data_IF_090853831474
#
_entry.id   IF_090853831474
#
_cell.length_a   1.000
_cell.length_b   1.000
_cell.length_c   1.000
_cell.angle_alpha   90.00
_cell.angle_beta   90.00
_cell.angle_gamma   90.00
#
_symmetry.space_group_name_H-M   'P 1'
#
loop_
_entity.id
_entity.type
_entity.pdbx_description
1 polymer ?
#
# COMPACT_ATOMS: atom_id res chain seq x y z
N UNK A 1 -0.09 20.76 -16.28
CA UNK A 1 -1.65 21.17 -16.26
C UNK A 1 -2.18 19.84 -16.73
N UNK A 2 -2.77 19.71 -17.84
CA UNK A 2 -3.39 18.74 -18.28
C UNK A 2 -3.26 17.23 -17.57
N UNK A 3 -2.23 16.71 -17.47
CA UNK A 3 -1.92 15.73 -16.67
C UNK A 3 -2.70 15.45 -15.20
N UNK A 4 -2.41 16.82 -14.40
CA UNK A 4 -3.18 16.93 -13.23
C UNK A 4 -5.13 17.10 -13.24
N UNK A 5 -5.32 17.55 -14.58
CA UNK A 5 -6.57 17.61 -14.49
C UNK A 5 -7.41 16.34 -14.75
N UNK A 6 -6.16 15.73 -15.42
CA UNK A 6 -6.89 14.34 -15.95
C UNK A 6 -6.98 12.96 -14.79
N UNK A 7 -5.88 13.29 -13.96
CA UNK A 7 -5.54 12.85 -12.79
C UNK A 7 -7.02 12.91 -11.73
N UNK A 8 -7.42 14.29 -11.79
CA UNK A 8 -8.26 14.58 -10.82
C UNK A 8 -9.66 13.92 -11.78
N UNK A 9 -10.27 14.16 -13.10
CA UNK A 9 -10.98 13.71 -13.90
C UNK A 9 -11.06 12.11 -13.51
N UNK A 10 -9.69 11.27 -13.46
CA UNK A 10 -9.84 9.84 -12.84
C UNK A 10 -10.47 9.71 -11.61
N UNK A 11 -9.96 10.58 -10.58
CA UNK A 11 -10.58 10.28 -9.19
C UNK A 11 -11.75 10.59 -9.32
N UNK A 12 -12.86 11.62 -10.01
CA UNK A 12 -14.38 11.92 -10.15
C UNK A 12 -15.01 10.59 -10.39
N UNK A 13 -14.69 10.57 -11.66
CA UNK A 13 -15.25 9.07 -12.35
C UNK A 13 -14.99 7.76 -11.37
N UNK A 14 -13.79 7.15 -10.58
CA UNK A 14 -13.44 6.28 -10.07
C UNK A 14 -14.73 6.36 -8.41
N UNK A 15 -14.62 7.92 -7.58
CA UNK A 15 -15.66 7.80 -6.78
C UNK A 15 -16.70 7.76 -7.28
N UNK A 16 -17.65 7.95 -8.54
CA UNK A 16 -18.85 8.20 -9.34
C UNK A 16 -19.22 6.77 -9.14
N UNK A 17 -18.40 6.16 -9.89
CA UNK A 17 -18.34 4.56 -9.85
C UNK A 17 -18.80 3.78 -8.82
N UNK A 18 -18.16 3.96 -7.43
CA UNK A 18 -18.43 3.45 -6.65
C UNK A 18 -18.88 4.32 -5.99
N UNK A 19 -20.27 4.95 -5.94
CA UNK A 19 -21.12 5.96 -5.23
C UNK A 19 -20.38 7.10 -3.95
N UNK A 20 -19.07 6.52 -4.17
CA UNK A 20 -18.84 8.03 -2.78
C UNK A 20 -19.02 9.40 -2.74
N UNK A 21 -19.54 10.16 -3.95
CA UNK A 21 -19.78 11.22 -4.18
C UNK A 21 -21.05 11.73 -3.47
N UNK A 22 -21.99 10.68 -3.22
CA UNK A 22 -22.89 10.62 -2.44
C UNK A 22 -22.91 11.52 -1.02
N UNK A 23 -21.97 10.52 -0.57
CA UNK A 23 -21.06 10.23 1.01
C UNK A 23 -20.70 12.28 1.33
N UNK A 24 -19.91 12.53 0.01
CA UNK A 24 -19.24 13.94 -0.07
C UNK A 24 -20.36 14.76 0.06
N UNK A 25 -21.49 15.02 -0.76
CA UNK A 25 -22.25 15.51 -1.31
C UNK A 25 -23.66 16.06 0.45
N UNK A 26 -23.32 14.65 1.29
CA UNK A 26 -24.10 15.08 2.51
C UNK A 26 -23.35 16.21 3.21
N UNK A 27 -22.56 16.47 3.00
CA UNK A 27 -21.12 17.27 3.85
C UNK A 27 -20.87 18.62 3.57
N UNK A 28 -20.80 18.76 1.90
CA UNK A 28 -21.24 19.69 1.29
C UNK A 28 -22.15 21.22 1.01
N UNK A 29 -22.10 22.47 0.91
CA UNK A 29 -23.04 23.62 1.33
C UNK A 29 -23.75 23.84 0.51
N UNK A 30 -23.32 23.34 -1.07
CA UNK A 30 -23.57 23.75 -1.92
C UNK A 30 -23.90 22.35 -3.35
N UNK A 31 -24.77 21.81 -2.38
CA UNK A 31 -25.27 19.87 -2.80
C UNK A 31 -25.36 19.99 -4.63
N UNK A 32 -26.14 21.14 -4.96
CA UNK A 32 -26.78 21.26 -6.36
C UNK A 32 -25.91 21.72 -7.38
N UNK A 33 -24.88 22.64 -6.86
CA UNK A 33 -23.60 23.04 -7.80
C UNK A 33 -22.89 21.90 -7.76
N UNK A 34 -22.50 21.50 -6.83
CA UNK A 34 -21.37 19.83 -6.78
C UNK A 34 -22.20 19.16 -7.76
N UNK A 35 -23.36 18.55 -7.67
CA UNK A 35 -24.10 17.32 -8.33
C UNK A 35 -23.96 17.76 -9.69
N UNK A 36 -24.16 19.14 -10.16
CA UNK A 36 -24.05 19.82 -11.53
C UNK A 36 -22.62 19.53 -12.15
N UNK A 37 -21.53 19.95 -11.20
CA UNK A 37 -19.90 20.03 -11.83
C UNK A 37 -19.81 18.69 -11.67
N UNK A 38 -20.14 17.75 -10.66
CA UNK A 38 -19.82 15.88 -11.21
C UNK A 38 -20.45 14.98 -12.31
N UNK A 39 -20.96 15.61 -12.59
CA UNK A 39 -22.04 15.20 -13.68
C UNK A 39 -21.75 15.60 -14.93
N UNK A 40 -21.15 16.74 -15.18
CA UNK A 40 -20.07 17.72 -16.20
C UNK A 40 -18.79 16.80 -16.67
N UNK A 41 -17.92 16.39 -15.22
CA UNK A 41 -17.52 16.26 -15.57
C UNK A 41 -17.27 14.42 -15.52
N UNK A 42 -18.02 13.75 -14.99
CA UNK A 42 -17.57 12.18 -15.44
C UNK A 42 -19.42 12.17 -16.01
N UNK A 43 -20.11 12.18 -16.95
CA UNK A 43 -21.34 12.09 -17.55
C UNK A 43 -22.11 10.90 -17.66
N UNK A 44 -20.96 9.51 -17.70
CA UNK A 44 -21.31 8.36 -17.94
C UNK A 44 -20.41 7.23 -17.45
N UNK A 45 -20.55 7.06 -16.14
CA UNK A 45 -20.06 5.86 -15.47
C UNK A 45 -21.06 4.92 -14.94
N UNK A 46 -21.30 3.82 -15.09
CA UNK A 46 -22.17 3.13 -14.90
C UNK A 46 -21.50 2.79 -13.18
N UNK A 47 -22.63 2.82 -12.34
CA UNK A 47 -22.46 2.64 -10.79
C UNK A 47 -21.98 0.52 -11.55
N UNK A 48 -21.37 0.47 -10.34
CA UNK A 48 -20.83 -0.71 -10.26
C UNK A 48 -21.11 -1.40 -8.55
N UNK A 49 -20.99 -0.92 -7.79
CA UNK A 49 -21.57 -0.91 -6.51
C UNK A 49 -22.87 -1.11 -6.19
N UNK A 50 -23.47 -2.26 -5.54
CA UNK A 50 -24.72 -2.78 -5.34
C UNK A 50 -24.64 -1.59 -4.30
N UNK A 51 -26.08 -1.62 -4.68
CA UNK A 51 -26.89 -0.19 -3.19
C UNK A 51 -26.66 -0.67 -1.88
N UNK A 52 -26.66 -2.42 -1.21
CA UNK A 52 -26.48 -2.51 -0.36
C UNK A 52 -24.95 -2.83 0.35
N UNK A 53 -24.14 -2.13 -0.60
CA UNK A 53 -22.35 -2.41 -0.26
C UNK A 53 -22.13 -1.19 0.97
N UNK A 54 -21.90 -1.64 1.85
CA UNK A 54 -21.21 -1.01 3.11
C UNK A 54 -20.07 0.39 2.55
N UNK A 55 -20.30 1.20 3.32
CA UNK A 55 -19.89 2.76 2.86
C UNK A 55 -18.09 2.57 2.92
N UNK A 56 -17.37 1.38 3.62
CA UNK A 56 -16.10 1.88 4.21
C UNK A 56 -15.83 0.45 2.84
N UNK A 57 -16.73 -0.81 2.40
CA UNK A 57 -16.04 -1.41 1.03
C UNK A 57 -15.93 -0.30 0.07
N UNK A 58 -16.86 0.78 -0.11
CA UNK A 58 -17.25 1.19 -1.49
C UNK A 58 -15.92 2.55 -1.32
N UNK A 59 -15.45 2.40 -0.45
CA UNK A 59 -14.11 3.52 -0.16
C UNK A 59 -12.95 3.13 -0.23
N UNK A 60 -12.92 1.49 -0.27
CA UNK A 60 -11.96 0.91 -0.07
C UNK A 60 -11.45 0.06 -1.53
N UNK A 61 -12.52 -0.18 -2.13
CA UNK A 61 -12.56 -0.61 -3.55
C UNK A 61 -12.44 0.89 -4.38
N UNK A 62 -12.66 1.93 -4.28
CA UNK A 62 -12.58 2.83 -5.09
C UNK A 62 -10.69 3.35 -4.77
N UNK A 63 -10.33 3.21 -3.68
CA UNK A 63 -8.87 3.42 -3.38
C UNK A 63 -8.01 2.44 -3.75
N UNK A 64 -8.40 1.35 -4.16
CA UNK A 64 -7.76 0.13 -4.94
C UNK A 64 -7.53 0.20 -6.18
N UNK A 65 -8.96 0.70 -6.89
CA UNK A 65 -8.78 1.13 -8.24
C UNK A 65 -8.18 2.37 -8.75
N UNK A 66 -7.81 3.48 -7.61
CA UNK A 66 -6.94 4.48 -7.85
C UNK A 66 -5.63 4.03 -8.19
N UNK A 67 -5.09 3.35 -7.22
CA UNK A 67 -3.43 2.85 -7.16
C UNK A 67 -2.79 2.85 -5.36
N UNK A 68 -1.02 2.99 -6.04
CA UNK A 68 -0.79 1.89 -4.64
C UNK A 68 -0.76 3.33 -3.16
N UNK A 69 -0.82 4.29 -4.20
CA UNK A 69 -0.68 6.03 -3.10
C UNK A 69 -1.84 5.83 -2.32
N UNK A 70 -2.99 5.60 -2.95
CA UNK A 70 -4.24 6.03 -2.18
C UNK A 70 -4.60 4.72 -1.57
N UNK A 71 -3.82 3.46 -1.72
CA UNK A 71 -4.10 2.06 -0.46
C UNK A 71 -3.38 2.87 0.34
N UNK A 72 -2.37 3.61 0.24
CA UNK A 72 -1.41 3.64 1.56
C UNK A 72 -2.55 4.70 2.26
N UNK A 73 -2.73 5.93 1.79
CA UNK A 73 -3.69 6.88 2.57
C UNK A 73 -5.07 5.89 2.85
N UNK A 74 -5.70 5.30 2.32
CA UNK A 74 -6.74 4.49 2.95
C UNK A 74 -6.11 3.73 4.24
N UNK A 75 -4.83 3.54 4.27
CA UNK A 75 -4.67 2.40 5.54
C UNK A 75 -4.16 3.38 6.98
N UNK A 76 -3.45 4.55 6.31
CA UNK A 76 -3.76 5.16 7.44
C UNK A 76 -4.57 6.10 8.07
N UNK A 77 -6.03 6.40 7.32
CA UNK A 77 -7.04 6.75 7.58
C UNK A 77 -7.76 5.99 8.13
N UNK A 78 -8.04 4.30 8.22
CA UNK A 78 -8.53 3.01 8.56
C UNK A 78 -8.00 3.01 10.19
N UNK A 79 -6.79 3.79 10.55
CA UNK A 79 -6.46 3.46 11.79
C UNK A 79 -6.96 4.61 12.81
N UNK A 80 -7.67 5.05 12.63
CA UNK A 80 -8.56 6.90 12.67
C UNK A 80 -10.04 7.03 12.66
N UNK A 81 -10.61 5.84 13.91
CA UNK A 81 -11.68 5.69 13.75
C UNK A 81 -12.44 6.96 14.36
N UNK A 82 -11.76 7.79 15.00
CA UNK A 82 -12.21 9.09 15.69
C UNK A 82 -12.79 9.97 14.17
N UNK A 83 -12.07 9.70 13.00
CA UNK A 83 -12.02 10.94 11.98
C UNK A 83 -13.57 10.18 11.15
N UNK A 84 -13.91 8.92 10.96
CA UNK A 84 -14.20 8.20 9.40
C UNK A 84 -15.39 7.31 10.14
N UNK A 85 -15.54 7.38 12.17
CA UNK A 85 -16.72 6.29 12.41
C UNK A 85 -15.83 4.58 12.34
N UNK A 86 -16.19 4.22 13.63
CA UNK A 86 -15.89 2.69 13.61
C UNK A 86 -16.17 1.70 12.64
N UNK A 87 -17.32 1.60 11.94
CA UNK A 87 -17.83 0.56 11.02
C UNK A 87 -17.11 0.77 9.75
N UNK A 88 -16.78 2.38 9.34
CA UNK A 88 -16.63 2.47 8.12
C UNK A 88 -14.77 2.59 7.96
N UNK A 89 -14.22 2.64 9.46
CA UNK A 89 -12.78 1.98 10.07
C UNK A 89 -12.38 0.49 9.47
N UNK A 90 -13.29 -0.40 10.47
CA UNK A 90 -13.23 -1.81 10.63
C UNK A 90 -13.48 -2.31 8.82
N UNK A 91 -13.95 -1.78 7.79
CA UNK A 91 -14.41 -2.13 6.49
C UNK A 91 -13.25 -2.17 5.76
N UNK A 92 -12.66 -0.69 5.98
CA UNK A 92 -11.36 -0.64 5.89
C UNK A 92 -10.28 -1.02 5.99
N UNK A 93 -10.00 -1.30 6.93
CA UNK A 93 -9.11 -2.04 8.02
C UNK A 93 -9.20 -3.47 6.98
N UNK A 94 -10.15 -3.87 6.52
CA UNK A 94 -10.05 -5.07 5.29
C UNK A 94 -9.15 -4.44 4.12
N UNK A 95 -8.93 -3.48 3.84
CA UNK A 95 -8.00 -3.16 2.81
C UNK A 95 -6.74 -3.79 2.36
N UNK A 96 -6.68 -5.00 1.74
CA UNK A 96 -5.92 -6.23 1.67
C UNK A 96 -4.90 -4.97 0.59
N UNK A 97 -3.77 -5.27 1.09
CA UNK A 97 -2.61 -4.78 0.02
C UNK A 97 -2.47 -5.90 -1.29
N UNK A 98 -3.52 -6.21 -1.63
CA UNK A 98 -4.00 -7.27 -2.46
C UNK A 98 -3.95 -7.07 -3.68
N UNK A 99 -2.75 -6.68 -4.42
CA UNK A 99 -2.67 -6.22 -6.01
C UNK A 99 -2.09 -7.55 -6.53
N UNK A 100 -2.50 -8.11 -8.00
CA UNK A 100 -1.80 -9.11 -8.88
C UNK A 100 -0.23 -9.00 -8.72
N UNK A 101 -0.18 -10.24 -8.34
CA UNK A 101 1.76 -10.07 -8.27
C UNK A 101 2.55 -9.65 -9.77
N UNK A 102 3.83 -8.78 -9.83
CA UNK A 102 4.05 -9.30 -11.24
C UNK A 102 5.05 -10.56 -11.45
N UNK A 103 5.97 -10.06 -12.40
CA UNK A 103 6.42 -11.76 -12.88
C UNK A 103 7.53 -11.83 -12.63
N UNK A 104 8.24 -12.74 -12.17
CA UNK A 104 9.06 -13.66 -11.11
C UNK A 104 10.63 -13.02 -12.40
N UNK A 105 10.01 -12.88 -13.34
CA UNK A 105 11.26 -12.21 -14.50
C UNK A 105 11.66 -10.67 -14.34
N UNK A 106 10.96 -9.99 -14.03
CA UNK A 106 10.40 -8.48 -13.19
C UNK A 106 11.16 -9.18 -11.99
N UNK A 107 10.97 -9.34 -11.32
CA UNK A 107 11.60 -10.01 -9.71
C UNK A 107 13.50 -9.80 -9.86
N UNK A 108 14.11 -10.51 -10.60
CA UNK A 108 14.90 -11.51 -11.29
C UNK A 108 16.10 -10.28 -11.63
N UNK A 109 15.33 -9.24 -12.79
CA UNK A 109 16.32 -7.86 -13.01
C UNK A 109 16.42 -7.25 -11.78
N UNK A 110 15.19 -6.79 -10.94
CA UNK A 110 15.66 -5.70 -10.11
C UNK A 110 16.73 -6.13 -9.25
N UNK A 111 16.74 -7.67 -8.48
CA UNK A 111 17.62 -8.08 -8.05
C UNK A 111 18.78 -7.94 -8.52
N UNK A 112 19.22 -8.09 -10.09
CA UNK A 112 20.25 -8.24 -10.67
C UNK A 112 21.04 -6.54 -10.69
N UNK A 113 19.93 -5.53 -10.84
CA UNK A 113 19.81 -4.36 -10.92
C UNK A 113 20.42 -3.83 -9.61
N UNK A 114 19.95 -4.29 -8.57
CA UNK A 114 20.31 -4.13 -7.43
C UNK A 114 21.67 -4.16 -7.03
N UNK A 115 22.27 -5.09 -6.90
CA UNK A 115 23.62 -6.35 -6.69
C UNK A 115 24.70 -6.06 -8.05
N UNK A 116 24.04 -6.03 -8.96
CA UNK A 116 24.92 -6.35 -10.09
C UNK A 116 25.82 -7.38 -10.23
N UNK A 117 24.81 -8.34 -10.02
CA UNK A 117 25.37 -9.87 -9.98
C UNK A 117 23.97 -10.40 -10.53
N UNK A 118 24.25 -11.72 -11.27
CA UNK A 118 23.44 -12.43 -11.66
C UNK A 118 22.83 -13.49 -10.55
N UNK A 119 21.20 -13.60 -10.86
CA UNK A 119 20.24 -13.76 -9.64
C UNK A 119 21.17 -15.80 -9.33
N UNK A 120 21.32 -16.31 -10.22
CA UNK A 120 22.18 -18.08 -9.63
C UNK A 120 23.13 -17.73 -8.48
N UNK A 121 24.09 -16.83 -9.06
CA UNK A 121 25.31 -15.90 -7.85
C UNK A 121 24.45 -15.53 -6.39
N UNK A 122 23.27 -15.36 -6.18
CA UNK A 122 22.88 -14.80 -5.13
C UNK A 122 22.15 -15.40 -4.46
N UNK A 123 21.00 -15.97 -5.05
CA UNK A 123 19.71 -17.20 -4.92
C UNK A 123 20.18 -18.42 -5.70
N UNK A 124 19.81 -19.51 -4.29
CA UNK A 124 19.05 -20.87 -5.43
C UNK A 124 17.84 -20.97 -5.10
N UNK A 125 17.05 -22.04 -5.94
CA UNK A 125 15.75 -22.45 -5.87
C UNK A 125 14.95 -20.67 -5.86
N UNK A 126 15.06 -19.94 -6.22
CA UNK A 126 14.31 -18.53 -6.50
C UNK A 126 13.04 -18.83 -7.29
N UNK A 127 11.69 -18.96 -6.15
CA UNK A 127 10.59 -19.12 -6.36
C UNK A 127 9.66 -18.18 -7.05
N UNK A 128 8.49 -18.81 -7.41
CA UNK A 128 7.41 -17.72 -7.87
C UNK A 128 7.21 -16.46 -6.84
N UNK A 129 6.21 -15.87 -6.60
CA UNK A 129 5.82 -15.27 -5.84
C UNK A 129 4.80 -15.62 -4.90
N UNK A 130 4.42 -15.65 -3.70
CA UNK A 130 3.86 -16.47 -2.50
C UNK A 130 2.92 -15.37 -1.94
N UNK A 131 3.32 -13.80 -2.06
CA UNK A 131 2.75 -13.21 -1.58
C UNK A 131 2.80 -11.62 -2.19
N UNK A 132 1.61 -10.82 -2.45
CA UNK A 132 1.99 -9.83 -2.94
C UNK A 132 1.06 -8.35 -2.68
N UNK A 133 1.84 -7.22 -2.01
CA UNK A 133 1.44 -6.32 -1.60
C UNK A 133 1.31 -5.00 -2.58
N UNK A 134 0.61 -4.39 -1.93
CA UNK A 134 0.58 -2.64 -3.04
C UNK A 134 2.21 -2.00 -3.48
N UNK A 135 2.68 -2.14 -2.32
CA UNK A 135 3.88 -1.59 -3.09
C UNK A 135 5.52 -2.91 -3.30
N UNK A 136 4.86 -3.93 -2.95
CA UNK A 136 6.33 -4.83 -2.98
C UNK A 136 5.27 -6.28 -2.66
N UNK A 137 6.40 -7.63 -3.26
CA UNK A 137 5.98 -8.91 -3.34
C UNK A 137 7.56 -9.66 -2.57
N UNK A 138 6.84 -10.89 -2.15
CA UNK A 138 7.64 -11.68 -1.78
C UNK A 138 7.66 -13.11 -2.45
N UNK A 139 8.92 -13.66 -2.22
CA UNK A 139 9.84 -14.89 -2.88
C UNK A 139 10.20 -16.03 -1.97
N UNK A 140 10.06 -16.99 -2.15
CA UNK A 140 10.90 -18.23 -1.51
C UNK A 140 12.21 -18.18 -2.26
N UNK A 141 13.49 -18.29 -1.64
CA UNK A 141 14.65 -19.26 -2.24
C UNK A 141 15.32 -18.81 -1.19
N UNK A 142 16.85 -19.62 -1.86
CA UNK A 142 18.01 -20.25 -0.29
C UNK A 142 19.09 -19.27 -1.03
N UNK A 143 19.77 -18.64 -0.11
CA UNK A 143 21.04 -18.46 0.35
C UNK A 143 22.20 -19.40 0.54
N UNK A 144 23.36 -19.42 0.12
CA UNK A 144 24.51 -20.02 0.56
C UNK A 144 25.44 -19.57 1.66
N UNK A 145 25.41 -20.04 2.71
CA UNK A 145 26.51 -19.69 3.64
C UNK A 145 27.60 -20.75 3.73
N UNK A 146 28.67 -20.98 3.09
CA UNK A 146 29.19 -21.74 3.34
C UNK A 146 29.11 -23.05 2.65
N UNK A 147 29.27 -24.43 3.47
CA UNK A 147 28.30 -25.39 2.86
C UNK A 147 26.80 -25.63 3.17
N UNK A 148 26.08 -24.52 4.44
CA UNK A 148 24.97 -24.67 4.66
C UNK A 148 23.77 -24.13 3.34
N UNK A 149 23.16 -24.67 3.40
CA UNK A 149 21.90 -24.10 2.38
C UNK A 149 20.96 -22.93 3.21
N UNK A 150 20.67 -22.27 3.34
CA UNK A 150 19.38 -21.27 4.28
C UNK A 150 18.17 -20.71 3.90
N UNK A 151 16.92 -21.26 4.04
CA UNK A 151 15.74 -20.87 3.25
C UNK A 151 16.31 -19.28 3.95
N UNK A 152 15.72 -18.40 2.86
CA UNK A 152 14.81 -17.07 2.69
C UNK A 152 13.73 -16.68 2.30
N UNK A 153 13.14 -15.89 3.13
CA UNK A 153 12.37 -15.07 2.38
C UNK A 153 12.70 -13.62 1.80
N UNK A 154 12.39 -13.18 0.01
CA UNK A 154 13.07 -12.22 -0.49
C UNK A 154 11.47 -11.09 -1.20
N UNK A 155 11.86 -10.30 0.26
CA UNK A 155 10.91 -8.91 -0.60
C UNK A 155 11.57 -8.16 -1.23
N UNK A 156 10.95 -7.66 -2.49
CA UNK A 156 10.97 -6.82 -3.63
C UNK A 156 10.09 -5.46 -3.67
N UNK A 157 10.98 -4.54 -3.81
CA UNK A 157 9.77 -3.33 -4.21
C UNK A 157 9.12 -3.90 -5.54
N UNK A 158 8.39 -3.03 -6.06
CA UNK A 158 7.22 -3.63 -7.43
C UNK A 158 8.03 -2.52 -7.89
N UNK A 159 8.44 -2.79 -9.70
CA UNK A 159 9.17 -1.98 -10.55
C UNK A 159 7.96 -1.13 -10.76
N UNK A 160 9.55 0.38 -11.28
CA UNK A 160 8.71 2.05 -11.16
C UNK A 160 8.00 1.91 -9.73
N UNK A 161 7.93 1.47 -8.43
CA UNK A 161 6.71 2.22 -7.60
C UNK A 161 7.14 2.70 -7.05
N UNK A 162 8.38 3.31 -7.09
CA UNK A 162 8.62 4.67 -5.80
C UNK A 162 8.71 5.97 -7.37
N UNK A 163 8.79 5.64 -8.46
CA UNK A 163 8.43 7.16 -9.59
C UNK A 163 7.25 7.02 -9.22
N UNK A 164 6.27 6.28 -9.32
CA UNK A 164 4.81 6.24 -9.69
C UNK A 164 3.86 6.62 -8.41
N UNK A 165 4.48 6.51 -7.13
CA UNK A 165 3.84 7.35 -5.86
C UNK A 165 4.69 8.56 -5.98
N UNK A 166 5.76 8.95 -6.33
CA UNK A 166 6.28 10.25 -6.22
C UNK A 166 5.55 11.50 -7.35
N UNK A 167 4.98 10.85 -8.29
CA UNK A 167 4.18 11.28 -9.40
C UNK A 167 2.83 11.33 -8.50
N UNK A 168 2.33 10.36 -8.59
CA UNK A 168 0.54 10.22 -7.63
C UNK A 168 1.05 11.51 -6.28
N UNK A 169 1.74 11.24 -5.20
CA UNK A 169 1.67 12.45 -4.86
C UNK A 169 2.23 13.95 -5.19
N UNK A 170 2.58 14.76 -6.03
CA UNK A 170 3.04 15.28 -6.56
C UNK A 170 1.60 15.77 -7.21
N UNK A 171 0.26 14.94 -7.52
CA UNK A 171 -0.81 14.96 -8.24
C UNK A 171 -1.82 15.85 -6.95
N UNK A 172 -1.89 14.79 -5.97
CA UNK A 172 -2.32 15.07 -4.55
C UNK A 172 -2.40 16.38 -4.11
N UNK A 173 -0.86 16.89 -3.79
CA UNK A 173 -0.41 17.85 -3.51
C UNK A 173 -1.29 19.17 -4.04
N UNK A 174 -1.22 18.95 -5.62
CA UNK A 174 -1.84 20.15 -6.75
C UNK A 174 -3.01 19.77 -6.24
N UNK A 175 -3.58 18.63 -6.45
CA UNK A 175 -5.80 18.86 -5.74
C UNK A 175 -5.68 19.21 -4.55
N UNK A 176 -5.07 18.90 -3.49
CA UNK A 176 -5.31 19.34 -2.28
C UNK A 176 -4.98 20.79 -1.83
N UNK A 177 -4.09 21.33 -2.54
CA UNK A 177 -3.43 22.94 -2.56
C UNK A 177 -5.11 23.53 -3.26
N UNK A 178 -5.43 23.01 -4.25
CA UNK A 178 -6.67 23.52 -5.09
C UNK A 178 -8.03 23.09 -4.13
N UNK A 179 -8.31 22.41 -4.01
CA UNK A 179 -9.55 22.00 -2.87
C UNK A 179 -9.60 23.03 -1.64
N UNK A 180 -8.33 22.99 -0.50
CA UNK A 180 -8.56 24.00 0.20
C UNK A 180 -8.34 25.66 0.13
N UNK A 181 -8.98 26.08 -1.28
CA UNK A 181 -9.27 27.13 -1.18
C UNK A 181 -10.93 27.10 -1.48
N UNK A 182 -11.32 26.37 -1.11
CA UNK A 182 -12.71 26.30 -0.46
C UNK A 182 -12.90 26.00 0.31
N UNK A 183 -13.65 26.89 1.33
CA UNK A 183 -13.64 26.56 3.18
C UNK A 183 -14.68 25.35 3.60
N UNK A 184 -15.36 24.78 2.45
CA UNK A 184 -15.85 23.44 3.22
C UNK A 184 -14.38 22.39 3.57
N UNK A 185 -12.82 22.45 2.84
CA UNK A 185 -12.10 21.67 2.96
C UNK A 185 -10.87 21.85 3.49
N UNK A 186 -11.47 23.26 4.16
CA UNK A 186 -10.34 24.20 5.03
C UNK A 186 -9.97 23.16 5.92
N UNK A 187 -11.29 23.08 6.86
CA UNK A 187 -10.97 21.94 8.09
C UNK A 187 -10.36 20.83 7.96
N UNK A 188 -10.66 20.23 7.11
CA UNK A 188 -9.71 18.79 7.33
C UNK A 188 -7.91 18.63 7.18
N UNK A 189 -8.20 19.55 6.48
CA UNK A 189 -5.87 20.38 6.72
C UNK A 189 -5.10 19.20 5.66
N UNK A 190 -6.35 18.90 4.19
CA UNK A 190 -5.71 17.70 3.29
C UNK A 190 -4.51 18.04 3.00
N UNK A 191 -3.78 19.07 2.83
CA UNK A 191 -2.54 19.44 2.79
C UNK A 191 -1.24 18.57 3.84
N UNK A 192 -1.71 18.78 4.97
CA UNK A 192 -1.48 17.92 6.16
C UNK A 192 -1.31 16.94 6.35
N UNK A 193 -2.19 16.16 5.89
CA UNK A 193 -2.62 14.77 5.92
C UNK A 193 -1.94 14.34 4.46
N UNK A 194 -1.51 14.82 3.32
CA UNK A 194 -0.77 14.20 2.06
C UNK A 194 0.25 14.20 2.50
N UNK A 195 0.89 15.78 3.13
CA UNK A 195 2.50 15.72 3.58
C UNK A 195 2.85 14.75 4.20
N UNK A 196 2.01 13.94 5.44
CA UNK A 196 2.40 12.93 6.22
C UNK A 196 1.93 11.48 5.36
N UNK A 197 1.42 11.52 4.98
CA UNK A 197 1.18 9.77 3.97
C UNK A 197 2.48 9.92 3.19
N UNK A 198 2.86 11.28 2.90
CA UNK A 198 3.94 10.94 2.33
C UNK A 198 5.38 10.97 2.93
N UNK A 199 5.51 11.29 3.52
CA UNK A 199 6.31 10.74 4.85
C UNK A 199 6.75 9.25 5.23
N UNK A 200 5.64 8.40 5.59
CA UNK A 200 4.91 7.59 6.07
C UNK A 200 5.58 6.36 4.85
N UNK A 201 5.27 6.99 3.75
CA UNK A 201 5.46 5.55 2.46
C UNK A 201 6.28 6.23 2.15
N UNK A 202 7.87 7.28 2.42
CA UNK A 202 8.99 6.91 1.88
C UNK A 202 9.84 6.17 2.91
N UNK A 203 9.44 6.24 3.97
CA UNK A 203 9.94 4.94 4.72
C UNK A 203 10.12 3.21 4.20
N UNK A 204 8.30 3.35 3.87
CA UNK A 204 8.29 2.22 2.78
C UNK A 204 8.88 1.80 1.67
N UNK A 205 9.27 2.74 0.67
CA UNK A 205 9.87 2.68 -0.10
C UNK A 205 11.36 2.58 -0.20
N UNK A 206 12.16 2.49 0.88
CA UNK A 206 13.46 2.10 1.57
C UNK A 206 13.36 0.56 2.27
N UNK A 207 13.71 -0.56 1.91
CA UNK A 207 13.36 -2.09 2.69
C UNK A 207 14.24 -1.77 3.85
N UNK A 208 15.34 -1.07 3.25
CA UNK A 208 16.48 -0.99 4.22
C UNK A 208 16.27 -0.40 5.86
N UNK A 209 14.87 0.24 5.83
CA UNK A 209 14.69 0.95 7.31
C UNK A 209 13.75 -0.12 7.90
N UNK A 210 13.06 -1.24 7.03
CA UNK A 210 12.46 -2.40 7.36
C UNK A 210 13.22 -3.28 8.38
N UNK A 211 14.28 -3.54 7.26
CA UNK A 211 15.58 -4.29 8.14
C UNK A 211 16.58 -3.91 8.95
N UNK A 212 16.20 -2.60 9.13
CA UNK A 212 16.71 -1.97 10.35
C UNK A 212 15.89 -1.93 11.44
N UNK A 213 14.57 -2.14 11.59
CA UNK A 213 13.84 -1.85 13.01
C UNK A 213 13.86 -3.13 13.44
N UNK A 214 13.46 -4.51 12.04
CA UNK A 214 13.40 -5.97 12.71
C UNK A 214 14.79 -6.04 12.99
N UNK A 215 16.16 -5.57 12.56
CA UNK A 215 17.40 -5.76 13.95
C UNK A 215 17.31 -5.39 15.49
N UNK A 216 16.76 -3.84 15.23
CA UNK A 216 16.45 -3.32 16.40
C UNK A 216 15.59 -4.08 17.15
N UNK A 217 13.75 -4.50 17.13
CA UNK A 217 13.13 -5.30 17.45
C UNK A 217 13.76 -6.61 18.15
N UNK A 218 14.73 -7.46 17.42
CA UNK A 218 15.25 -8.83 17.70
C UNK A 218 16.04 -8.72 18.81
N UNK A 219 16.97 -7.20 18.61
CA UNK A 219 17.88 -6.94 20.04
C UNK A 219 16.98 -6.48 21.13
N UNK A 220 16.19 -6.06 21.10
CA UNK A 220 15.08 -5.32 22.10
C UNK A 220 14.28 -6.92 22.65
N UNK A 221 14.08 -7.35 21.80
CA UNK A 221 13.42 -8.68 22.18
C UNK A 221 14.38 -9.83 22.71
N UNK A 222 15.46 -10.18 22.77
CA UNK A 222 16.30 -10.90 22.67
C UNK A 222 16.41 -12.00 24.19
N UNK A 223 16.02 -11.29 25.45
CA UNK A 223 15.59 -11.97 26.11
C UNK A 223 14.11 -12.52 26.54
N UNK A 224 12.77 -12.34 25.84
CA UNK A 224 11.77 -12.64 25.54
C UNK A 224 11.54 -13.88 24.45
N UNK A 225 11.17 -15.11 25.25
CA UNK A 225 11.73 -16.33 24.77
C UNK A 225 9.61 -16.12 24.02
N UNK A 226 9.07 -15.31 24.10
CA UNK A 226 7.69 -15.46 23.29
C UNK A 226 7.81 -15.10 22.28
N UNK A 227 8.74 -14.14 21.79
CA UNK A 227 8.75 -13.35 20.50
C UNK A 227 9.89 -13.63 19.91
N UNK A 228 9.70 -13.90 18.68
CA UNK A 228 10.81 -14.52 17.82
C UNK A 228 10.84 -13.44 16.37
N UNK A 229 11.81 -12.82 16.62
CA UNK A 229 12.16 -12.03 15.13
C UNK A 229 12.97 -12.70 13.97
N UNK A 230 12.96 -12.42 12.58
CA UNK A 230 13.50 -13.85 11.77
C UNK A 230 14.68 -12.75 11.63
N UNK A 231 16.07 -13.11 11.41
CA UNK A 231 17.00 -13.26 10.89
C UNK A 231 17.03 -12.18 9.59
N UNK A 232 17.78 -11.16 9.62
CA UNK A 232 18.35 -10.03 8.71
C UNK A 232 19.24 -10.34 7.84
N UNK A 233 19.29 -10.64 6.63
CA UNK A 233 20.05 -11.51 5.74
C UNK A 233 21.03 -10.10 4.99
N UNK A 234 21.52 -9.52 5.81
CA UNK A 234 22.10 -8.07 5.18
C UNK A 234 23.02 -8.16 4.02
N UNK A 235 24.07 -8.65 3.99
CA UNK A 235 24.60 -9.08 2.39
C UNK A 235 23.66 -8.57 1.13
N UNK A 236 21.86 -9.58 1.44
CA UNK A 236 21.16 -9.37 0.68
C UNK A 236 19.96 -8.27 0.87
N UNK A 237 20.51 -7.13 1.49
CA UNK A 237 19.94 -5.87 1.77
C UNK A 237 20.22 -5.10 0.63
N UNK A 238 18.89 -4.52 0.04
CA UNK A 238 19.34 -2.98 -1.04
C UNK A 238 18.30 -1.88 -0.79
N UNK A 239 17.99 -0.85 -1.18
CA UNK A 239 16.97 -0.52 -1.34
C UNK A 239 15.80 -0.90 -1.97
N UNK A 240 15.95 -1.73 -2.94
CA UNK A 240 15.01 -2.01 -3.11
C UNK A 240 14.37 -4.13 -3.17
N UNK A 241 15.59 -4.61 -2.07
CA UNK A 241 15.18 -5.95 -1.94
C UNK A 241 15.42 -6.35 -0.45
N UNK A 242 14.60 -6.73 0.25
CA UNK A 242 15.55 -7.33 1.56
C UNK A 242 15.02 -8.68 1.46
N UNK A 243 16.17 -9.33 2.31
CA UNK A 243 16.07 -10.64 2.84
C UNK A 243 16.38 -11.36 4.00
N UNK A 244 15.10 -11.84 4.28
CA UNK A 244 15.27 -12.17 6.06
C UNK A 244 14.83 -13.96 5.82
N UNK A 245 15.14 -14.22 7.11
CA UNK A 245 14.98 -15.77 7.13
C UNK A 245 14.02 -15.83 7.58
N UNK A 246 13.62 -17.59 6.19
CA UNK A 246 11.76 -18.11 6.24
C UNK A 246 11.61 -18.61 7.45
N UNK A 247 10.75 -18.33 8.16
CA UNK A 247 9.74 -18.99 9.40
C UNK A 247 8.34 -19.50 8.61
N UNK A 248 8.26 -20.44 9.19
CA UNK A 248 7.13 -21.15 9.17
C UNK A 248 6.51 -20.87 10.49
N UNK A 249 5.00 -20.35 10.38
CA UNK A 249 4.17 -19.74 11.30
C UNK A 249 2.75 -19.89 11.09
N UNK A 250 1.57 -19.83 11.53
CA UNK A 250 0.52 -19.67 11.05
C UNK A 250 -0.05 -18.01 11.51
N UNK A 251 -0.49 -17.79 10.04
CA UNK A 251 -1.08 -16.00 10.14
C UNK A 251 -1.86 -16.39 10.98
N UNK A 252 -2.00 -14.75 11.99
CA UNK A 252 -2.11 -14.52 13.60
C UNK A 252 -3.83 -14.38 13.02
N UNK A 253 -4.28 -14.52 11.25
CA UNK A 253 -5.46 -14.30 11.46
C UNK A 253 -6.40 -15.27 10.99
N UNK A 254 -5.63 -16.49 10.77
CA UNK A 254 -6.55 -17.98 10.64
C UNK A 254 -6.19 -17.96 12.30
N UNK A 255 -7.40 -17.54 12.80
CA UNK A 255 -7.57 -18.06 14.44
C UNK A 255 -8.20 -19.25 14.33
N UNK A 256 -8.83 -20.21 13.73
CA UNK A 256 -9.22 -21.61 13.85
C UNK A 256 -8.25 -22.03 14.12
N UNK A 257 -7.06 -22.00 13.12
CA UNK A 257 -6.33 -23.16 12.79
C UNK A 257 -5.17 -22.67 14.21
N UNK A 258 -4.94 -21.28 14.62
CA UNK A 258 -4.48 -20.89 16.31
C UNK A 258 -4.53 -21.91 17.15
N UNK A 259 -6.25 -21.45 17.36
CA UNK A 259 -6.89 -22.54 18.57
C UNK A 259 -6.90 -24.22 18.21
N UNK A 260 -6.53 -24.72 17.27
CA UNK A 260 -5.91 -26.13 16.46
C UNK A 260 -4.65 -27.01 16.98
N UNK A 261 -4.00 -25.76 17.30
CA UNK A 261 -2.49 -26.06 17.52
C UNK A 261 -2.01 -25.39 18.90
#
# INVERSE_FOLDING_TARGET
MIANFLFFLKIIRVFKKYNILILIEKNIRYKFLFKIFTYLLAPATFNKSPKDMPDGIRISSALNELGPSFIKLGQLISTRPDIIGNEIAEDMAMLRDNLPPFSRNEAIKIIEEQFDKDIDSLFQNFGEPIAAASIAQVHFAEIKDGQKIIPVAVKILRPNIIETIEDEMYRLDWLTNFLENFSEFERLQLNSVIKKTREIIRFELDLRYEAAAASELKENTKDDQSFYVPDIHWEYVTKKVLTIERINGIPADKIDQLIEN
#
